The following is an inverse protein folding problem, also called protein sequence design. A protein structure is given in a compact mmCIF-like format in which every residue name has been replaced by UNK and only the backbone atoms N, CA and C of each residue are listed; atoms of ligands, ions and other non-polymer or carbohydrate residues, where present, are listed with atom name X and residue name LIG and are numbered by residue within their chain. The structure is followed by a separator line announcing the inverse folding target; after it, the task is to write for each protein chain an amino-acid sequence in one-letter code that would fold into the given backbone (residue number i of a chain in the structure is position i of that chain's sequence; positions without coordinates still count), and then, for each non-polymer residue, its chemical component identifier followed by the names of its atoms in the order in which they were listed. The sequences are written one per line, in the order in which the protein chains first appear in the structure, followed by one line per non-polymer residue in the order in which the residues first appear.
data_IF_395617196868
#
_entry.id   IF_395617196868
#
_cell.length_a   1.000
_cell.length_b   1.000
_cell.length_c   1.000
_cell.angle_alpha   90.00
_cell.angle_beta   90.00
_cell.angle_gamma   90.00
#
_symmetry.space_group_name_H-M   'P 1'
#
loop_
_entity.id
_entity.type
_entity.pdbx_description
1 polymer ?
#
# COMPACT_ATOMS: atom_id res chain seq x y z
N UNK A 1 0.37 -29.40 24.32
CA UNK A 1 -0.87 -28.89 22.83
C UNK A 1 0.46 -29.37 21.75
N UNK A 2 1.97 -28.31 21.64
CA UNK A 2 2.60 -29.03 20.32
C UNK A 2 2.59 -30.34 20.12
N UNK A 3 3.20 -31.25 20.70
CA UNK A 3 3.47 -32.26 20.74
C UNK A 3 2.48 -32.98 20.49
N UNK A 4 0.96 -33.04 20.82
CA UNK A 4 -0.07 -33.53 19.98
C UNK A 4 -0.14 -32.85 18.90
N UNK A 5 -0.28 -31.95 18.41
CA UNK A 5 -0.69 -31.81 17.32
C UNK A 5 0.71 -31.74 16.12
N UNK A 6 1.67 -31.86 16.51
CA UNK A 6 2.76 -32.78 15.81
C UNK A 6 2.53 -34.08 15.66
N UNK A 7 2.31 -34.41 16.41
CA UNK A 7 2.09 -36.14 16.37
C UNK A 7 1.01 -36.72 15.59
N UNK A 8 -0.34 -35.84 15.91
CA UNK A 8 -1.41 -35.76 14.84
C UNK A 8 -1.20 -35.14 13.29
N UNK A 9 -0.16 -34.44 13.30
CA UNK A 9 0.36 -34.28 11.62
C UNK A 9 1.20 -35.24 11.23
N UNK A 10 1.88 -35.84 12.33
CA UNK A 10 3.13 -36.79 11.75
C UNK A 10 2.05 -38.42 11.50
N UNK A 11 0.68 -38.55 12.08
CA UNK A 11 0.03 -39.50 11.92
C UNK A 11 -0.62 -39.65 10.40
N UNK A 12 -1.07 -38.48 10.33
CA UNK A 12 -1.51 -37.79 8.59
C UNK A 12 -0.44 -37.79 7.43
N UNK A 13 1.25 -38.05 7.72
CA UNK A 13 1.86 -38.27 7.10
C UNK A 13 2.26 -36.75 6.59
N UNK A 14 1.74 -35.35 6.76
CA UNK A 14 1.94 -34.18 6.34
C UNK A 14 3.04 -33.59 6.39
N UNK A 15 4.11 -33.09 5.54
CA UNK A 15 4.77 -31.76 6.47
C UNK A 15 4.54 -30.54 6.82
N UNK A 16 4.95 -29.72 7.33
CA UNK A 16 5.05 -28.34 7.82
C UNK A 16 4.74 -27.49 6.26
N UNK A 17 4.98 -27.88 4.71
CA UNK A 17 4.68 -27.53 3.72
C UNK A 17 3.68 -27.73 3.34
N UNK A 18 3.41 -29.18 3.13
CA UNK A 18 1.53 -29.24 3.09
C UNK A 18 0.21 -28.81 3.61
N UNK A 19 1.06 -28.94 5.19
CA UNK A 19 -0.30 -28.34 5.88
C UNK A 19 -0.48 -26.66 5.47
N UNK A 20 0.67 -25.99 5.04
CA UNK A 20 0.69 -24.50 4.54
C UNK A 20 0.08 -24.37 3.28
N UNK A 21 0.25 -25.35 2.19
CA UNK A 21 -0.54 -25.46 1.04
C UNK A 21 -2.11 -25.43 1.03
N UNK A 22 -2.35 -26.49 1.82
CA UNK A 22 -3.85 -26.62 2.42
C UNK A 22 -4.23 -25.62 3.23
N UNK A 23 -4.10 -25.18 3.73
CA UNK A 23 -4.54 -24.40 5.09
C UNK A 23 -4.29 -22.48 4.81
N UNK A 24 -3.25 -22.43 3.97
CA UNK A 24 -2.80 -20.99 3.56
C UNK A 24 -2.32 -20.18 4.69
N UNK A 25 -1.78 -20.99 5.57
CA UNK A 25 -1.11 -20.42 6.78
C UNK A 25 0.32 -20.39 6.41
N UNK A 26 1.34 -19.98 6.86
CA UNK A 26 2.59 -19.52 6.75
C UNK A 26 3.67 -20.68 7.27
N UNK A 27 4.05 -21.62 6.89
CA UNK A 27 4.68 -22.98 7.49
C UNK A 27 5.48 -22.44 9.26
N UNK A 28 6.12 -21.52 8.88
CA UNK A 28 6.81 -20.85 10.17
C UNK A 28 5.29 -20.34 11.33
N UNK A 29 4.73 -20.11 11.00
CA UNK A 29 3.29 -20.16 11.80
C UNK A 29 2.63 -21.39 12.34
N UNK A 30 2.69 -22.28 11.64
CA UNK A 30 2.32 -23.63 12.16
C UNK A 30 3.22 -24.12 13.33
N UNK A 31 4.53 -24.19 12.49
CA UNK A 31 5.56 -24.43 13.57
C UNK A 31 5.55 -23.90 14.96
N UNK A 32 4.94 -22.08 14.95
CA UNK A 32 5.23 -21.40 16.24
C UNK A 32 3.97 -22.06 17.15
N UNK A 33 2.93 -22.17 15.96
CA UNK A 33 1.84 -22.92 17.21
C UNK A 33 2.29 -24.25 17.85
N UNK A 34 3.24 -25.08 16.87
CA UNK A 34 3.54 -26.46 17.23
C UNK A 34 4.97 -26.06 18.50
N UNK A 35 5.06 -25.09 18.59
CA UNK A 35 6.55 -24.88 19.71
C UNK A 35 5.60 -23.50 20.99
N UNK A 36 4.45 -23.09 20.92
CA UNK A 36 3.89 -22.68 21.62
C UNK A 36 4.10 -20.94 21.67
N UNK A 37 5.21 -20.66 20.48
CA UNK A 37 5.83 -19.34 20.45
C UNK A 37 5.18 -18.39 19.73
N UNK A 38 4.59 -17.45 20.93
CA UNK A 38 3.92 -15.90 20.68
C UNK A 38 4.51 -15.47 19.50
N UNK A 39 5.60 -15.77 19.40
CA UNK A 39 7.13 -13.89 19.03
C UNK A 39 7.30 -13.88 18.09
N UNK A 40 7.00 -15.47 17.55
CA UNK A 40 6.92 -15.55 15.54
C UNK A 40 5.43 -14.90 14.96
N UNK A 41 4.93 -14.41 15.15
CA UNK A 41 3.46 -13.81 15.01
C UNK A 41 3.96 -12.50 14.27
N UNK A 42 3.46 -12.08 13.32
CA UNK A 42 3.41 -10.63 13.02
C UNK A 42 2.58 -10.07 13.24
N UNK A 43 1.19 -10.54 13.79
CA UNK A 43 0.06 -9.95 14.22
C UNK A 43 -1.07 -11.03 14.90
N UNK A 44 -0.98 -10.86 16.24
CA UNK A 44 -1.26 -11.29 17.55
C UNK A 44 -2.77 -11.90 17.24
N UNK A 45 -3.59 -10.90 16.66
CA UNK A 45 -4.89 -10.60 16.40
C UNK A 45 -5.30 -11.92 15.28
N UNK A 46 -4.83 -12.69 15.18
CA UNK A 46 -5.20 -13.79 14.13
C UNK A 46 -4.52 -14.89 14.83
N UNK A 47 -3.61 -15.22 15.60
CA UNK A 47 -3.13 -16.42 16.45
C UNK A 47 -4.49 -17.23 16.79
N UNK A 48 -5.53 -17.00 17.57
CA UNK A 48 -6.36 -17.51 17.70
C UNK A 48 -7.30 -18.24 16.45
N UNK A 49 -7.36 -17.43 15.28
CA UNK A 49 -8.01 -18.28 14.09
C UNK A 49 -7.23 -19.02 13.36
N UNK A 50 -5.86 -19.44 13.52
CA UNK A 50 -5.08 -19.82 13.24
C UNK A 50 -4.67 -21.40 13.81
N UNK A 51 -4.70 -21.46 15.32
CA UNK A 51 -4.95 -22.52 16.45
C UNK A 51 -5.91 -23.38 15.67
N UNK A 52 -7.19 -22.83 15.53
CA UNK A 52 -8.22 -23.46 15.52
C UNK A 52 -8.73 -24.15 14.36
N UNK A 53 -7.89 -22.97 12.85
CA UNK A 53 -8.08 -24.09 11.99
C UNK A 53 -7.15 -24.75 11.70
N UNK A 54 -6.10 -24.75 12.35
CA UNK A 54 -5.12 -26.35 12.35
C UNK A 54 -5.58 -27.12 13.20
N UNK A 55 -6.34 -27.54 14.44
CA UNK A 55 -6.95 -27.80 15.11
C UNK A 55 -7.78 -28.65 14.37
N UNK A 56 -8.62 -28.32 13.76
CA UNK A 56 -10.05 -28.86 12.55
C UNK A 56 -9.34 -29.62 11.61
N UNK A 57 -8.24 -28.93 11.50
CA UNK A 57 -7.45 -29.69 10.12
C UNK A 57 -6.53 -30.76 10.30
N UNK A 58 -6.36 -31.07 11.66
CA UNK A 58 -5.96 -32.56 12.56
C UNK A 58 -6.87 -32.88 13.02
N UNK A 59 -8.04 -32.62 13.17
CA UNK A 59 -9.35 -33.36 13.52
C UNK A 59 -9.58 -33.42 15.19
N UNK A 60 -8.88 -32.64 15.67
CA UNK A 60 -9.34 -31.80 17.04
C UNK A 60 -9.91 -31.02 16.99
N UNK A 61 -10.63 -30.79 18.60
CA UNK A 61 -11.40 -29.97 18.76
C UNK A 61 -10.81 -28.63 19.04
N UNK A 62 -11.08 -27.34 17.89
CA UNK A 62 -10.75 -26.47 18.49
C UNK A 62 -10.85 -25.71 19.46
N UNK A 63 -11.71 -25.51 20.10
CA UNK A 63 -11.82 -24.85 21.67
C UNK A 63 -11.36 -25.38 22.88
N UNK A 64 -10.36 -26.48 22.90
CA UNK A 64 -9.84 -27.31 23.54
C UNK A 64 -8.05 -26.75 23.18
N UNK A 65 -7.84 -26.96 21.97
CA UNK A 65 -6.56 -26.75 21.22
C UNK A 65 -6.30 -24.97 21.87
N UNK A 66 -7.33 -24.17 21.58
CA UNK A 66 -7.32 -23.28 21.40
C UNK A 66 -6.90 -22.60 23.09
N UNK A 67 -7.33 -23.06 23.96
CA UNK A 67 -7.48 -23.14 25.35
C UNK A 67 -5.94 -23.14 26.05
N UNK A 68 -5.94 -24.84 25.72
CA UNK A 68 -5.03 -25.32 25.75
C UNK A 68 -3.27 -24.07 25.57
N UNK A 69 -3.09 -24.12 24.48
CA UNK A 69 -2.47 -22.93 23.61
C UNK A 69 -2.23 -22.05 24.60
N UNK A 70 -2.87 -21.40 25.00
CA UNK A 70 -3.24 -20.14 25.75
C UNK A 70 -2.75 -20.20 27.29
N UNK A 71 -2.67 -21.06 27.32
CA UNK A 71 -2.54 -21.55 28.79
C UNK A 71 -0.89 -22.15 28.60
N UNK A 72 -0.25 -22.59 27.95
CA UNK A 72 0.76 -22.90 27.81
C UNK A 72 1.99 -21.92 27.13
N UNK A 73 1.27 -20.81 26.15
CA UNK A 73 1.85 -19.81 25.51
C UNK A 73 1.80 -18.79 26.11
N UNK A 74 0.95 -18.84 27.29
CA UNK A 74 0.81 -17.14 28.10
C UNK A 74 0.32 -16.15 26.77
N UNK A 75 -0.44 -16.55 25.97
CA UNK A 75 -1.42 -15.95 25.09
C UNK A 75 -2.76 -15.15 25.94
N UNK A 76 -3.29 -14.03 25.77
CA UNK A 76 -4.07 -13.40 26.00
C UNK A 76 -4.73 -12.63 24.89
N UNK A 77 -6.49 -13.02 24.14
CA UNK A 77 -6.88 -12.24 23.24
C UNK A 77 -7.35 -11.03 24.32
N UNK A 78 -5.96 -10.06 23.51
CA UNK A 78 -6.50 -8.49 23.92
C UNK A 78 -7.98 -8.30 23.37
N UNK A 79 -8.82 -7.37 24.74
CA UNK A 79 -9.89 -7.25 25.15
C UNK A 79 -10.57 -6.57 23.70
N UNK A 80 -11.76 -7.05 22.85
CA UNK A 80 -11.82 -6.80 21.40
C UNK A 80 -12.55 -8.22 20.45
N UNK A 81 -11.89 -9.38 20.65
CA UNK A 81 -12.03 -10.63 20.04
C UNK A 81 -12.33 -11.89 20.63
N UNK A 82 -13.06 -11.64 22.14
CA UNK A 82 -13.40 -12.48 22.92
C UNK A 82 -14.90 -13.25 22.05
N UNK A 83 -15.42 -14.66 22.62
CA UNK A 83 -16.34 -14.89 22.10
C UNK A 83 -17.64 -14.39 22.43
N UNK A 84 -17.47 -13.58 23.59
CA UNK A 84 -18.41 -12.67 24.38
C UNK A 84 -19.13 -11.75 23.84
N UNK A 85 -17.85 -11.06 22.53
CA UNK A 85 -18.57 -10.37 21.93
C UNK A 85 -19.03 -10.26 20.74
N UNK A 86 -18.51 -11.64 20.05
CA UNK A 86 -19.18 -12.17 18.74
C UNK A 86 -20.33 -13.41 18.48
N UNK A 87 -21.11 -14.08 19.78
CA UNK A 87 -22.03 -14.82 19.49
C UNK A 87 -22.73 -14.50 20.72
N UNK A 88 -23.64 -13.42 20.67
CA UNK A 88 -25.10 -13.60 21.17
C UNK A 88 -26.10 -14.22 19.63
N UNK A 89 -25.60 -15.86 19.53
CA UNK A 89 -26.48 -17.18 18.80
C UNK A 89 -28.16 -16.28 18.89
N UNK A 90 -28.72 -15.62 18.12
CA UNK A 90 -29.94 -14.85 18.35
C UNK A 90 -30.64 -16.75 18.15
N UNK A 91 -31.72 -16.85 18.73
CA UNK A 91 -32.57 -18.13 18.67
C UNK A 91 -33.15 -18.22 17.80
N UNK A 92 -32.36 -19.19 16.53
CA UNK A 92 -33.29 -19.57 15.29
C UNK A 92 -34.54 -19.32 15.74
N UNK A 93 -35.73 -18.51 15.40
CA UNK A 93 -37.13 -18.42 15.71
C UNK A 93 -37.67 -19.75 14.76
N UNK A 94 -38.44 -20.57 14.85
CA UNK A 94 -39.14 -21.36 13.96
C UNK A 94 -39.91 -20.69 13.54
N UNK A 95 -40.04 -20.54 11.88
CA UNK A 95 -40.75 -19.99 11.64
C UNK A 95 -41.89 -20.46 11.23
N UNK A 96 -43.33 -19.80 11.73
CA UNK A 96 -44.33 -20.49 11.75
C UNK A 96 -44.64 -20.33 10.31
N UNK A 97 -45.04 -21.66 9.19
CA UNK A 97 -45.63 -21.48 7.97
C UNK A 97 -46.84 -21.07 7.41
N UNK A 98 -47.66 -20.71 8.63
CA UNK A 98 -49.16 -19.91 8.51
C UNK A 98 -49.23 -18.80 8.31
N UNK A 99 -48.61 -18.13 8.63
CA UNK A 99 -47.78 -16.50 8.54
C UNK A 99 -48.27 -16.12 7.56
N UNK A 100 -49.98 -15.34 6.66
CA UNK A 100 -49.95 -14.59 6.24
C UNK A 100 -49.36 -13.32 5.78
N UNK A 101 -48.29 -12.86 4.76
CA UNK A 101 -47.19 -11.94 4.54
C UNK A 101 -47.93 -11.17 4.25
N UNK A 102 -48.68 -10.37 3.93
CA UNK A 102 -49.73 -9.42 3.49
C UNK A 102 -50.29 -9.04 4.71
N UNK A 103 -50.16 -10.22 5.76
CA UNK A 103 -51.30 -9.50 7.00
C UNK A 103 -50.20 -9.12 8.10
N UNK A 104 -49.12 -9.12 7.93
CA UNK A 104 -48.01 -8.93 8.90
C UNK A 104 -47.95 -6.80 8.54
N UNK A 105 -48.32 -6.16 9.82
CA UNK A 105 -48.26 -4.96 9.84
C UNK A 105 -46.47 -4.25 9.74
N UNK A 106 -45.72 -5.08 9.92
CA UNK A 106 -44.39 -4.72 9.83
C UNK A 106 -43.40 -5.65 8.82
N UNK A 107 -44.26 -5.49 7.13
CA UNK A 107 -43.74 -6.21 6.27
C UNK A 107 -42.56 -5.78 5.61
N UNK A 108 -41.58 -6.79 5.82
CA UNK A 108 -40.37 -5.92 5.44
C UNK A 108 -39.67 -5.48 4.22
N UNK A 109 -40.82 -5.16 3.27
CA UNK A 109 -41.24 -4.44 1.65
C UNK A 109 -41.57 -2.67 1.47
N UNK A 110 -41.95 -2.67 3.00
CA UNK A 110 -41.99 -1.54 3.26
C UNK A 110 -41.15 -0.38 3.68
N UNK A 111 -40.16 0.31 3.11
CA UNK A 111 -39.39 1.29 3.39
C UNK A 111 -39.51 2.24 4.95
N UNK A 112 -38.78 1.82 5.85
CA UNK A 112 -39.25 2.54 7.11
C UNK A 112 -38.40 4.20 7.15
N UNK A 113 -39.51 4.90 7.56
CA UNK A 113 -38.56 5.88 7.57
C UNK A 113 -37.73 6.00 8.74
N UNK A 114 -36.25 5.85 8.27
CA UNK A 114 -35.10 6.49 9.80
C UNK A 114 -35.15 7.66 10.79
N UNK A 115 -35.27 6.93 12.03
CA UNK A 115 -35.29 7.77 13.05
C UNK A 115 -34.83 9.33 12.23
N UNK A 116 -35.43 10.46 13.03
CA UNK A 116 -34.47 11.69 13.15
C UNK A 116 -33.37 11.59 14.17
N UNK A 117 -32.70 10.27 14.90
CA UNK A 117 -32.19 10.53 15.73
C UNK A 117 -30.87 9.48 15.52
N UNK A 118 -31.05 8.71 13.88
CA UNK A 118 -30.54 7.63 13.54
C UNK A 118 -29.06 8.10 12.43
N UNK A 119 -28.58 9.77 12.31
CA UNK A 119 -28.07 9.76 11.78
C UNK A 119 -26.98 10.46 12.36
N UNK A 120 -27.06 10.84 14.14
CA UNK A 120 -26.63 11.36 15.27
C UNK A 120 -25.14 10.54 15.46
N UNK A 121 -24.10 10.43 14.87
CA UNK A 121 -23.11 9.43 15.22
C UNK A 121 -22.37 10.04 16.70
N UNK A 122 -22.11 9.62 17.59
CA UNK A 122 -21.58 10.14 18.95
C UNK A 122 -20.65 10.94 18.65
N UNK A 123 -19.74 10.20 17.28
CA UNK A 123 -18.30 11.25 17.53
C UNK A 123 -18.94 12.81 16.90
N UNK A 124 -19.65 13.05 15.98
CA UNK A 124 -19.91 14.33 15.76
C UNK A 124 -20.56 15.02 16.56
N UNK A 125 -21.47 14.45 17.93
CA UNK A 125 -21.63 15.07 19.10
C UNK A 125 -20.40 15.53 19.57
N UNK A 126 -19.40 15.09 19.84
CA UNK A 126 -17.98 15.33 20.34
C UNK A 126 -17.13 16.43 19.70
N UNK A 127 -17.39 16.68 17.97
CA UNK A 127 -16.79 17.61 17.69
C UNK A 127 -17.55 19.02 17.66
N UNK A 128 -19.10 18.96 17.47
CA UNK A 128 -20.07 20.31 17.93
C UNK A 128 -19.60 20.94 19.06
N UNK A 129 -19.08 19.61 20.37
CA UNK A 129 -18.99 20.22 21.62
C UNK A 129 -17.89 21.02 22.23
N UNK A 130 -16.79 20.45 21.18
CA UNK A 130 -15.36 21.17 21.05
C UNK A 130 -15.47 22.19 20.47
N UNK A 131 -15.93 22.47 19.60
CA UNK A 131 -15.97 24.02 18.74
C UNK A 131 -16.52 24.83 19.74
N UNK A 132 -17.89 24.37 20.17
CA UNK A 132 -18.43 25.39 21.28
C UNK A 132 -17.69 25.73 22.27
N UNK A 133 -16.43 24.79 22.56
CA UNK A 133 -15.79 25.25 24.16
C UNK A 133 -14.57 26.23 23.53
N UNK A 134 -14.08 26.26 22.50
CA UNK A 134 -12.98 26.73 21.72
C UNK A 134 -14.08 28.33 21.48
N UNK A 135 -15.12 28.45 21.12
CA UNK A 135 -15.93 29.81 20.90
C UNK A 135 -16.49 30.57 22.12
N UNK A 136 -16.39 29.54 22.99
CA UNK A 136 -16.19 30.35 24.58
C UNK A 136 -14.87 30.78 25.03
N UNK A 137 -14.18 29.96 24.97
CA UNK A 137 -12.83 30.55 25.36
C UNK A 137 -12.38 31.83 24.91
N UNK A 138 -12.58 31.79 23.43
CA UNK A 138 -12.40 33.13 23.15
C UNK A 138 -12.80 34.45 22.99
N UNK A 139 -14.53 34.18 23.01
CA UNK A 139 -15.63 35.02 23.47
C UNK A 139 -14.64 35.31 25.01
N UNK A 140 -14.71 34.87 25.95
CA UNK A 140 -14.10 35.12 27.64
C UNK A 140 -12.85 35.86 27.44
N UNK A 141 -11.58 35.45 26.64
CA UNK A 141 -10.72 36.07 26.34
C UNK A 141 -10.27 37.41 25.52
N UNK A 142 -11.13 37.29 24.41
CA UNK A 142 -11.91 38.78 23.76
C UNK A 142 -12.75 39.76 25.01
N UNK A 143 -13.57 39.59 25.95
CA UNK A 143 -14.39 39.98 26.68
C UNK A 143 -13.11 40.79 27.62
N UNK A 144 -12.43 39.88 28.81
CA UNK A 144 -11.55 40.28 29.48
C UNK A 144 -10.58 41.39 28.91
N UNK A 145 -9.93 41.10 27.35
CA UNK A 145 -9.14 42.11 27.38
C UNK A 145 -9.66 43.32 27.22
N UNK A 146 -10.88 43.38 26.58
CA UNK A 146 -11.67 45.00 26.98
C UNK A 146 -12.09 45.24 28.07
N UNK A 147 -12.18 44.76 29.20
CA UNK A 147 -11.98 45.21 30.63
C UNK A 147 -10.45 45.75 31.00
N UNK A 148 -9.89 45.07 30.59
CA UNK A 148 -8.23 45.42 30.93
C UNK A 148 -7.95 46.71 30.27
N UNK A 149 -8.37 46.90 29.40
CA UNK A 149 -8.01 48.41 28.42
C UNK A 149 -8.64 49.50 28.59
N UNK A 150 -9.95 49.15 29.06
CA UNK A 150 -10.56 50.14 30.50
C UNK A 150 -9.89 50.85 31.22
N UNK A 151 -9.02 49.84 31.50
CA UNK A 151 -8.67 50.38 33.14
C UNK A 151 -7.35 51.01 32.69
N UNK A 152 -7.14 52.24 31.99
CA UNK A 152 -6.46 53.17 31.69
C UNK A 152 -5.94 54.23 32.77
N UNK A 153 -4.99 53.61 34.09
CA UNK A 153 -4.67 54.15 34.91
C UNK A 153 -3.76 55.48 34.46
N UNK A 154 -4.74 56.83 34.26
CA UNK A 154 -3.90 57.79 33.77
C UNK A 154 -2.78 58.64 35.09
N UNK A 155 -1.79 58.33 34.77
CA UNK A 155 -0.41 58.63 35.20
C UNK A 155 -0.47 60.66 35.07
N UNK A 156 -0.36 61.62 35.98
CA UNK A 156 -0.80 62.77 35.63
C UNK A 156 0.85 62.92 35.44
N UNK A 157 1.25 63.46 34.19
CA UNK A 157 2.61 64.32 33.74
C UNK A 157 2.43 65.62 33.99
N UNK A 158 3.27 66.08 34.64
CA UNK A 158 3.34 67.86 34.61
C UNK A 158 5.09 67.94 34.06
N UNK A 159 4.41 68.25 32.98
CA UNK A 159 5.77 68.64 31.94
C UNK A 159 5.71 69.66 31.24
N UNK A 160 6.14 71.49 31.72
CA UNK A 160 6.18 72.49 30.97
C UNK A 160 7.27 72.57 29.91
N UNK A 161 6.69 72.86 28.95
CA UNK A 161 7.45 73.10 27.53
C UNK A 161 7.76 74.34 27.85
N UNK A 162 9.15 74.23 27.45
CA UNK A 162 10.24 75.29 27.33
C UNK A 162 10.62 75.08 26.08
N UNK A 163 10.39 76.90 24.87
CA UNK A 163 10.75 76.24 23.72
C UNK A 163 11.96 77.44 23.85
N UNK A 164 12.83 77.29 23.24
CA UNK A 164 12.90 77.75 21.97
C UNK A 164 14.18 77.40 20.84
N UNK A 165 13.71 77.95 19.73
CA UNK A 165 14.83 78.21 18.53
C UNK A 165 15.74 77.92 18.21
N UNK A 166 16.44 77.19 17.02
CA UNK A 166 17.18 77.75 16.17
C UNK A 166 17.51 76.75 15.00
N UNK A 167 17.51 76.71 13.77
CA UNK A 167 17.99 76.26 12.56
C UNK A 167 19.15 77.02 12.28
N UNK A 168 20.12 76.80 10.92
CA UNK A 168 20.09 76.47 10.05
C UNK A 168 21.00 75.41 9.10
N UNK A 169 20.89 74.63 8.03
CA UNK A 169 20.91 74.54 6.35
C UNK A 169 22.20 74.43 6.64
N UNK A 170 23.03 73.29 5.90
CA UNK A 170 23.37 73.07 4.46
C UNK A 170 24.51 71.69 4.33
N UNK A 171 24.29 71.83 3.26
CA UNK A 171 25.39 70.71 2.12
C UNK A 171 25.76 69.63 2.50
N UNK A 172 25.36 68.61 1.15
CA UNK A 172 26.08 67.79 0.54
C UNK A 172 27.17 67.37 0.20
N UNK A 173 27.95 66.36 -0.60
CA UNK A 173 28.40 65.31 -0.30
C UNK A 173 29.33 64.23 -0.21
N UNK A 174 29.79 62.96 -0.55
CA UNK A 174 30.65 62.02 -1.87
C UNK A 174 31.64 61.27 -0.14
N UNK A 175 30.91 60.31 -1.02
CA UNK A 175 31.72 58.98 -1.50
C UNK A 175 33.11 58.52 -0.15
N UNK A 176 33.84 56.86 -0.79
CA UNK A 176 33.69 55.60 -0.25
C UNK A 176 35.17 55.75 0.50
N UNK A 177 35.13 54.90 1.54
CA UNK A 177 36.62 54.50 2.29
C UNK A 177 36.37 53.10 2.77
N UNK A 178 36.55 52.05 1.91
CA UNK A 178 37.49 50.70 2.24
C UNK A 178 38.07 50.55 3.49
N UNK A 179 37.86 49.33 3.99
CA UNK A 179 38.72 49.00 4.91
C UNK A 179 38.81 48.67 6.27
N UNK A 180 38.25 47.75 6.79
CA UNK A 180 39.00 46.83 7.86
C UNK A 180 38.74 47.08 9.36
N UNK A 181 38.15 46.24 10.30
CA UNK A 181 37.59 46.03 11.13
C UNK A 181 36.61 45.49 12.27
N UNK A 182 35.85 43.98 11.61
CA UNK A 182 34.90 43.77 12.89
C UNK A 182 35.36 42.92 13.69
N UNK A 183 35.80 42.76 14.67
CA UNK A 183 35.90 41.79 15.48
C UNK A 183 34.57 41.40 15.76
N UNK A 184 34.23 39.73 15.41
CA UNK A 184 33.23 39.33 15.52
C UNK A 184 32.73 38.84 16.81
N UNK A 185 32.10 39.18 17.31
CA UNK A 185 31.58 39.01 18.46
C UNK A 185 30.08 38.61 18.67
N UNK A 186 30.66 37.08 18.55
CA UNK A 186 29.47 36.29 18.51
C UNK A 186 28.03 36.44 19.75
N UNK A 187 26.87 37.13 19.03
CA UNK A 187 25.70 37.32 19.59
C UNK A 187 24.96 36.53 18.74
N UNK A 188 23.33 36.06 19.72
CA UNK A 188 22.88 34.40 19.80
C UNK A 188 21.68 35.34 18.91
N UNK A 189 21.51 36.79 18.43
CA UNK A 189 20.37 37.15 17.63
C UNK A 189 21.29 38.07 16.07
N UNK A 190 21.64 37.29 15.46
CA UNK A 190 22.46 38.18 13.98
C UNK A 190 21.68 37.21 13.18
N UNK A 191 21.08 37.76 12.51
CA UNK A 191 20.43 36.79 11.15
C UNK A 191 21.57 36.77 10.40
N UNK A 192 20.97 35.28 9.76
CA UNK A 192 22.26 34.09 9.17
C UNK A 192 22.67 35.01 7.80
N UNK A 193 24.15 34.50 7.66
CA UNK A 193 24.63 35.68 6.44
C UNK A 193 24.23 34.64 5.44
N UNK A 194 24.45 35.19 4.08
CA UNK A 194 24.04 34.44 2.82
C UNK A 194 24.89 33.11 2.14
N UNK A 195 25.86 33.40 3.22
CA UNK A 195 27.32 32.49 3.06
C UNK A 195 26.61 31.17 4.04
N UNK A 196 26.52 31.72 5.33
CA UNK A 196 25.35 30.35 6.18
C UNK A 196 24.18 29.47 5.99
N UNK A 197 23.29 30.70 4.90
CA UNK A 197 22.47 30.19 4.26
C UNK A 197 22.74 29.12 2.61
N UNK A 198 23.86 29.50 2.41
CA UNK A 198 24.25 28.94 0.64
C UNK A 198 25.24 27.19 1.57
N UNK A 199 25.47 27.64 2.61
CA UNK A 199 26.60 25.77 2.95
C UNK A 199 25.31 24.81 3.32
N UNK A 200 23.96 25.17 4.00
CA UNK A 200 22.88 24.57 4.16
C UNK A 200 22.23 23.91 2.78
N UNK A 201 22.47 24.59 1.74
CA UNK A 201 21.91 24.14 0.54
C UNK A 201 22.61 23.46 -0.78
N UNK A 202 23.87 23.68 0.32
CA UNK A 202 24.99 22.36 -0.49
C UNK A 202 24.42 21.14 -0.53
N UNK A 203 24.84 20.61 -1.91
CA UNK A 203 24.21 18.78 -1.32
C UNK A 203 25.71 18.42 -0.62
N UNK A 204 25.63 17.96 0.32
CA UNK A 204 26.68 16.54 1.28
C UNK A 204 27.65 16.12 0.20
N UNK A 205 28.52 16.23 -0.15
CA UNK A 205 29.21 14.88 -0.88
C UNK A 205 28.85 13.60 -0.08
N UNK A 206 28.31 12.95 -0.89
CA UNK A 206 28.17 11.48 -0.83
C UNK A 206 29.25 10.40 0.20
N UNK A 207 29.46 10.06 0.73
CA UNK A 207 30.48 9.61 1.62
C UNK A 207 30.49 8.09 1.66
N UNK A 208 29.77 7.70 0.94
CA UNK A 208 29.80 6.32 0.26
C UNK A 208 31.02 5.28 1.06
N UNK A 209 30.79 4.65 1.61
CA UNK A 209 32.40 3.70 1.94
C UNK A 209 32.38 3.28 0.97
N UNK A 210 33.56 3.10 0.24
CA UNK A 210 34.72 2.51 -1.05
C UNK A 210 34.46 1.20 -0.42
N UNK A 211 33.55 0.46 -0.55
CA UNK A 211 33.30 -1.14 -0.71
C UNK A 211 34.88 -1.53 -1.36
N UNK A 212 35.90 -2.37 -0.40
CA UNK A 212 37.07 -2.76 -0.68
C UNK A 212 36.84 -4.29 -0.59
N UNK A 213 36.96 -5.12 -1.51
CA UNK A 213 36.89 -7.01 -1.12
C UNK A 213 37.73 -7.49 -0.05
N UNK A 214 37.41 -7.75 0.78
CA UNK A 214 38.39 -8.31 2.16
C UNK A 214 39.25 -9.15 1.90
N UNK A 215 39.01 -10.14 0.83
CA UNK A 215 40.13 -10.83 0.90
C UNK A 215 40.61 -11.02 -1.17
N UNK A 216 41.21 -9.67 -1.25
CA UNK A 216 41.81 -9.49 -2.49
C UNK A 216 42.43 -10.51 -3.43
N UNK A 217 43.36 -10.66 -2.60
CA UNK A 217 44.49 -12.24 -3.37
C UNK A 217 44.01 -13.18 -3.78
N UNK A 218 42.95 -13.83 -2.38
CA UNK A 218 42.32 -15.54 -2.60
C UNK A 218 41.24 -15.41 -4.16
N UNK A 219 40.41 -13.83 -4.46
CA UNK A 219 39.98 -14.23 -5.55
C UNK A 219 39.94 -14.39 -6.69
N UNK A 220 42.02 -14.00 -6.75
CA UNK A 220 42.54 -13.80 -8.08
C UNK A 220 43.38 -15.63 -8.54
N UNK A 221 42.66 -16.38 -7.37
CA UNK A 221 43.50 -17.74 -7.65
C UNK A 221 41.95 -18.52 -8.46
N UNK A 222 43.25 -19.11 -10.18
CA UNK A 222 41.94 -20.14 -10.53
C UNK A 222 42.11 -21.30 -9.99
N UNK A 223 41.30 -22.05 -9.75
CA UNK A 223 41.61 -23.40 -9.05
C UNK A 223 41.61 -24.17 -10.17
N UNK A 224 42.07 -23.84 -11.64
CA UNK A 224 42.31 -25.15 -12.43
C UNK A 224 43.78 -24.93 -12.86
N UNK A 225 44.52 -23.71 -11.94
CA UNK A 225 45.71 -24.15 -11.97
C UNK A 225 46.42 -24.08 -11.04
N UNK A 226 46.13 -23.97 -9.58
CA UNK A 226 46.27 -24.24 -8.27
C UNK A 226 45.76 -25.08 -7.62
N UNK A 227 46.01 -26.56 -7.69
CA UNK A 227 45.30 -27.62 -7.32
C UNK A 227 46.39 -28.90 -7.31
N UNK A 228 45.76 -30.18 -6.48
CA UNK A 228 46.32 -31.64 -6.91
C UNK A 228 45.76 -32.38 -8.18
N UNK A 229 44.96 -31.93 -9.42
CA UNK A 229 44.30 -32.42 -9.95
C UNK A 229 44.89 -31.86 -11.36
N UNK A 230 45.66 -31.44 -11.94
CA UNK A 230 46.10 -30.56 -13.20
C UNK A 230 46.26 -31.89 -14.35
N UNK A 231 45.19 -32.73 -14.69
CA UNK A 231 45.26 -33.35 -15.48
C UNK A 231 43.45 -34.06 -16.56
N UNK A 232 43.02 -33.38 -16.60
CA UNK A 232 41.50 -33.87 -17.28
C UNK A 232 40.82 -32.93 -18.75
N UNK A 233 41.45 -32.20 -18.70
CA UNK A 233 41.44 -30.98 -20.10
C UNK A 233 42.17 -31.11 -21.44
N UNK A 234 42.22 -32.45 -21.56
CA UNK A 234 43.37 -32.80 -23.11
C UNK A 234 43.25 -33.96 -23.45
N UNK A 235 42.15 -34.37 -23.81
CA UNK A 235 42.54 -35.63 -25.22
C UNK A 235 41.46 -35.55 -25.78
N UNK A 236 41.63 -35.75 -27.11
CA UNK A 236 40.71 -35.72 -28.42
C UNK A 236 39.35 -36.95 -28.66
N UNK A 237 38.37 -36.64 -29.45
CA UNK A 237 37.63 -37.60 -29.58
C UNK A 237 38.81 -38.34 -30.58
N UNK A 238 38.54 -40.21 -30.46
CA UNK A 238 38.02 -41.28 -31.35
C UNK A 238 36.96 -41.67 -31.24
N UNK A 239 36.04 -42.11 -31.93
CA UNK A 239 34.93 -43.44 -31.60
C UNK A 239 34.79 -44.04 -30.51
N UNK A 240 33.60 -44.32 -30.23
CA UNK A 240 32.61 -45.64 -30.10
C UNK A 240 33.18 -46.79 -30.48
N UNK A 241 32.89 -47.92 -29.96
CA UNK A 241 31.96 -48.37 -29.03
C UNK A 241 31.96 -49.51 -27.70
N UNK A 242 31.38 -49.57 -26.59
CA UNK A 242 30.73 -50.20 -25.90
C UNK A 242 30.06 -49.79 -24.71
N UNK A 243 29.05 -50.04 -24.56
CA UNK A 243 27.72 -49.84 -23.10
C UNK A 243 28.92 -50.84 -22.06
N UNK A 244 28.28 -51.10 -20.69
CA UNK A 244 27.00 -50.53 -20.41
C UNK A 244 27.01 -49.95 -18.71
N UNK A 245 25.70 -49.17 -18.68
CA UNK A 245 24.85 -48.42 -17.37
C UNK A 245 25.80 -47.75 -16.61
N UNK A 246 25.27 -46.70 -16.24
CA UNK A 246 25.37 -45.94 -15.20
C UNK A 246 23.85 -44.92 -15.31
N UNK A 247 23.51 -45.13 -13.41
CA UNK A 247 22.55 -44.42 -13.08
C UNK A 247 22.33 -42.66 -13.14
N UNK A 248 22.42 -42.28 -14.19
CA UNK A 248 22.04 -40.76 -15.24
C UNK A 248 20.56 -40.89 -16.08
N UNK A 249 20.57 -41.72 -16.67
CA UNK A 249 19.38 -41.66 -17.32
C UNK A 249 17.84 -41.05 -16.84
N UNK A 250 17.76 -41.13 -16.02
CA UNK A 250 16.40 -41.01 -15.20
C UNK A 250 16.42 -39.20 -15.66
N UNK A 251 17.46 -38.27 -15.18
CA UNK A 251 17.77 -36.90 -15.02
C UNK A 251 17.96 -36.37 -16.35
N UNK A 252 18.12 -37.07 -17.19
CA UNK A 252 18.50 -36.51 -18.66
C UNK A 252 16.91 -37.03 -18.94
N UNK A 253 16.39 -37.88 -18.89
CA UNK A 253 15.13 -37.96 -19.81
C UNK A 253 13.95 -37.18 -18.76
N UNK A 254 13.76 -36.89 -17.85
CA UNK A 254 13.30 -35.75 -16.98
C UNK A 254 13.72 -34.57 -17.52
N UNK A 255 14.39 -34.34 -17.98
CA UNK A 255 15.14 -32.77 -18.35
C UNK A 255 14.26 -33.29 -19.88
N UNK A 256 14.93 -34.16 -20.36
CA UNK A 256 14.39 -33.97 -21.86
C UNK A 256 12.28 -33.97 -22.21
N UNK A 257 11.70 -34.61 -21.28
CA UNK A 257 10.49 -34.65 -20.90
C UNK A 257 10.02 -33.16 -20.51
N UNK A 258 10.97 -32.45 -19.85
CA UNK A 258 10.55 -31.55 -19.48
C UNK A 258 10.62 -30.16 -20.62
N UNK A 259 11.71 -30.36 -21.16
CA UNK A 259 12.49 -29.26 -22.48
C UNK A 259 11.51 -29.95 -23.84
N UNK A 260 10.54 -30.96 -23.96
CA UNK A 260 9.26 -31.25 -24.93
C UNK A 260 8.08 -30.12 -24.41
N UNK A 261 8.07 -30.37 -22.90
CA UNK A 261 6.79 -29.90 -22.40
C UNK A 261 6.70 -27.75 -22.60
N UNK A 262 8.11 -27.52 -22.94
CA UNK A 262 8.29 -26.54 -22.85
C UNK A 262 8.14 -25.95 -24.19
N UNK A 263 8.16 -26.97 -25.29
CA UNK A 263 7.59 -26.63 -26.43
C UNK A 263 6.59 -25.77 -27.08
N UNK A 264 5.64 -25.45 -25.88
CA UNK A 264 4.63 -24.43 -26.09
C UNK A 264 5.47 -22.92 -27.25
N UNK A 265 5.02 -22.87 -28.37
CA UNK A 265 5.72 -21.43 -28.54
C UNK A 265 6.00 -20.49 -28.19
N UNK A 266 7.20 -20.12 -27.78
CA UNK A 266 7.38 -18.45 -27.17
C UNK A 266 6.53 -17.90 -28.85
N UNK A 267 5.58 -17.47 -28.73
CA UNK A 267 4.79 -16.56 -29.75
C UNK A 267 5.51 -15.14 -29.41
N UNK A 268 6.00 -14.21 -30.25
CA UNK A 268 6.25 -12.95 -30.22
C UNK A 268 5.19 -12.54 -30.96
N UNK A 269 4.46 -11.63 -29.92
CA UNK A 269 3.49 -11.29 -30.93
C UNK A 269 4.10 -9.68 -31.75
N UNK A 270 3.60 -10.27 -33.19
CA UNK A 270 3.96 -9.43 -34.09
C UNK A 270 3.27 -7.76 -33.93
N UNK A 271 4.19 -6.90 -34.67
CA UNK A 271 3.89 -5.49 -34.25
C UNK A 271 2.77 -4.58 -34.35
N UNK A 272 1.84 -5.48 -34.83
CA UNK A 272 0.01 -5.04 -35.16
C UNK A 272 -0.92 -5.40 -34.07
N UNK A 273 -0.33 -6.00 -32.73
CA UNK A 273 -1.33 -5.98 -31.60
C UNK A 273 -1.60 -4.93 -31.21
N UNK A 274 -2.74 -4.76 -30.89
CA UNK A 274 -3.28 -3.22 -31.03
C UNK A 274 -3.26 -2.64 -29.52
N UNK A 275 -2.61 -1.39 -29.26
CA UNK A 275 -1.98 -1.11 -28.00
C UNK A 275 -3.21 -1.02 -27.11
N UNK A 276 -4.01 -1.10 -26.15
CA UNK A 276 -5.18 -1.16 -25.65
C UNK A 276 -4.11 -0.18 -23.93
N UNK A 277 -4.62 0.84 -23.55
CA UNK A 277 -4.32 1.22 -22.04
C UNK A 277 -5.52 1.72 -21.47
N UNK A 278 -5.63 2.01 -20.43
CA UNK A 278 -6.33 2.97 -19.57
C UNK A 278 -6.03 4.24 -19.13
N UNK A 279 -6.49 4.98 -18.82
CA UNK A 279 -6.27 6.33 -18.50
C UNK A 279 -7.27 7.19 -17.42
N UNK A 280 -6.91 8.01 -16.27
CA UNK A 280 -7.68 7.95 -15.58
C UNK A 280 -8.25 9.91 -15.61
N UNK A 281 -9.35 10.25 -15.52
CA UNK A 281 -9.55 11.78 -15.89
C UNK A 281 -10.04 11.82 -14.07
N UNK A 282 -9.91 11.33 -13.46
CA UNK A 282 -9.53 11.92 -11.69
C UNK A 282 -8.54 10.62 -11.12
N UNK A 283 -8.65 10.82 -9.62
CA UNK A 283 -8.16 10.10 -8.96
C UNK A 283 -8.98 8.62 -8.89
N UNK A 284 -8.36 7.31 -9.66
CA UNK A 284 -9.31 6.08 -9.35
C UNK A 284 -7.96 4.80 -9.11
N UNK A 285 -8.34 4.18 -8.29
CA UNK A 285 -7.98 3.13 -7.70
C UNK A 285 -8.16 1.90 -8.63
N UNK A 286 -6.97 1.37 -9.30
CA UNK A 286 -6.97 0.50 -10.26
C UNK A 286 -6.08 -0.40 -10.31
N UNK A 287 -6.44 -1.86 -10.62
CA UNK A 287 -5.76 -3.04 -10.67
C UNK A 287 -6.18 -3.69 -11.46
N UNK A 288 -5.06 -3.96 -12.27
CA UNK A 288 -5.12 -5.28 -13.82
C UNK A 288 -4.54 -6.49 -13.56
N UNK A 289 -5.18 -7.82 -13.40
CA UNK A 289 -4.75 -9.01 -12.82
C UNK A 289 -5.04 -9.78 -14.62
N UNK A 290 -3.90 -10.82 -14.98
CA UNK A 290 -3.46 -11.38 -15.69
C UNK A 290 -4.66 -12.95 -15.69
N UNK A 291 -4.69 -13.88 -16.53
CA UNK A 291 -5.43 -14.71 -16.84
C UNK A 291 -4.93 -15.84 -15.66
N UNK A 292 -3.95 -15.71 -15.36
CA UNK A 292 -3.63 -16.94 -14.50
C UNK A 292 -3.84 -16.51 -13.17
N UNK A 293 -4.24 -14.55 -12.87
CA UNK A 293 -4.80 -14.41 -11.89
C UNK A 293 -3.27 -13.84 -10.58
N UNK A 294 -2.20 -13.53 -11.45
CA UNK A 294 -1.03 -12.21 -11.70
C UNK A 294 -1.48 -11.04 -11.48
N UNK A 295 -1.48 -10.35 -10.22
CA UNK A 295 -1.16 -9.12 -10.49
C UNK A 295 -0.54 -8.27 -11.60
N UNK A 296 -0.77 -7.81 -12.62
CA UNK A 296 0.18 -6.87 -13.59
C UNK A 296 0.39 -5.13 -13.11
N UNK A 297 -0.80 -5.09 -12.14
CA UNK A 297 -0.33 -3.37 -11.98
C UNK A 297 -1.79 -3.23 -10.93
N UNK A 298 -1.06 -2.97 -9.60
CA UNK A 298 -1.86 -2.01 -8.68
C UNK A 298 -1.46 -1.01 -8.09
N UNK A 299 -2.66 0.26 -8.54
CA UNK A 299 -1.88 1.84 -7.85
C UNK A 299 -3.50 2.74 -7.75
N UNK A 300 -3.26 3.41 -6.98
CA UNK A 300 -4.10 4.77 -7.67
C UNK A 300 -3.76 5.40 -9.05
N UNK A 301 -4.11 5.69 -10.33
CA UNK A 301 -3.66 6.34 -11.16
C UNK A 301 -4.43 7.79 -10.99
N UNK A 302 -3.30 8.37 -11.39
CA UNK A 302 -4.11 9.92 -10.90
C UNK A 302 -4.59 10.64 -12.29
N UNK A 303 -4.91 11.81 -11.89
CA UNK A 303 -5.69 12.36 -12.83
C UNK A 303 -4.59 12.80 -14.55
N UNK A 304 -4.51 12.01 -15.88
CA UNK A 304 -3.93 12.27 -16.78
C UNK A 304 -2.99 11.47 -16.75
N UNK A 305 -3.12 10.15 -15.50
CA UNK A 305 -2.10 9.18 -15.81
C UNK A 305 -2.80 8.27 -16.69
N UNK A 306 -1.81 7.58 -17.49
CA UNK A 306 -1.89 6.57 -18.30
C UNK A 306 -1.14 5.15 -18.12
N UNK A 307 -2.06 3.84 -18.00
CA UNK A 307 -1.26 2.59 -17.87
C UNK A 307 -1.77 2.06 -19.10
N UNK A 308 -0.27 1.49 -20.37
CA UNK A 308 -0.35 0.60 -21.32
C UNK A 308 -0.59 -0.78 -21.15
N UNK A 309 -0.92 -1.53 -21.47
CA UNK A 309 -1.31 -2.53 -21.18
C UNK A 309 0.38 -3.50 -21.74
N UNK A 310 0.45 -4.59 -21.12
CA UNK A 310 1.93 -5.26 -21.72
C UNK A 310 0.93 -6.37 -22.55
N UNK A 311 1.49 -6.69 -23.93
CA UNK A 311 0.71 -7.82 -24.90
C UNK A 311 0.64 -9.00 -23.86
N UNK A 312 -0.29 -9.53 -23.92
CA UNK A 312 -0.41 -10.84 -23.21
C UNK A 312 -1.22 -11.76 -23.82
N UNK A 313 -0.93 -13.20 -23.93
CA UNK A 313 -1.47 -14.65 -24.84
C UNK A 313 -2.87 -14.43 -24.15
N UNK A 314 -3.72 -14.05 -23.21
CA UNK A 314 -4.54 -13.89 -22.57
C UNK A 314 -5.53 -12.69 -21.86
N UNK A 315 -6.40 -11.64 -22.49
CA UNK A 315 -6.38 -10.38 -22.16
C UNK A 315 -7.15 -10.42 -20.55
N UNK A 316 -6.10 -9.53 -19.92
CA UNK A 316 -5.97 -9.16 -18.66
C UNK A 316 -7.73 -8.65 -18.03
N UNK A 317 -7.72 -8.62 -16.78
CA UNK A 317 -9.09 -8.13 -16.08
C UNK A 317 -8.37 -7.17 -15.66
N UNK A 318 -9.47 -6.06 -15.42
CA UNK A 318 -9.67 -4.53 -14.69
C UNK A 318 -10.74 -5.04 -13.37
N UNK A 319 -10.42 -4.19 -12.86
CA UNK A 319 -11.11 -3.96 -11.25
C UNK A 319 -11.28 -2.06 -11.45
N UNK A 320 -11.90 -1.63 -11.40
CA UNK A 320 -11.69 -0.13 -10.87
C UNK A 320 -12.78 0.10 -9.73
N UNK A 321 -12.11 1.25 -8.81
CA UNK A 321 -12.83 2.35 -8.06
C UNK A 321 -12.82 3.43 -8.14
N UNK A 322 -14.34 4.17 -8.55
CA UNK A 322 -14.82 5.63 -8.83
C UNK A 322 -14.54 5.60 -10.62
N UNK A 323 -15.05 4.35 -10.84
CA UNK A 323 -15.22 3.52 -12.11
C UNK A 323 -15.70 4.73 -13.26
N UNK A 324 -16.45 5.89 -12.99
CA UNK A 324 -16.61 6.73 -13.65
C UNK A 324 -15.43 7.68 -13.93
N UNK A 325 -14.54 7.63 -13.73
CA UNK A 325 -13.17 8.59 -14.05
C UNK A 325 -12.29 7.77 -14.50
N UNK A 326 -12.52 6.25 -15.70
CA UNK A 326 -11.46 5.39 -16.10
C UNK A 326 -12.13 5.20 -17.49
N UNK A 327 -11.07 5.41 -18.10
CA UNK A 327 -11.32 5.71 -19.61
C UNK A 327 -10.58 4.22 -20.18
N UNK A 328 -10.13 4.02 -21.76
CA UNK A 328 -9.82 3.00 -21.94
C UNK A 328 -9.66 3.57 -23.46
N UNK A 329 -8.68 3.47 -23.56
CA UNK A 329 -7.81 3.85 -25.08
C UNK A 329 -7.29 2.72 -26.50
N UNK A 330 -7.80 2.63 -27.14
CA UNK A 330 -7.32 1.51 -27.90
C UNK A 330 -7.43 2.16 -29.30
N UNK A 331 -6.47 1.80 -29.94
CA UNK A 331 -5.34 2.56 -30.94
C UNK A 331 -6.10 4.34 -31.49
N UNK A 332 -6.22 5.06 -29.95
CA UNK A 332 -5.64 6.11 -30.27
C UNK A 332 -7.36 7.20 -29.80
N UNK A 333 -8.34 6.36 -29.62
CA UNK A 333 -10.04 6.65 -29.51
C UNK A 333 -10.15 6.16 -28.52
N UNK A 334 -10.67 6.92 -27.60
CA UNK A 334 -11.12 6.55 -26.08
C UNK A 334 -12.41 6.36 -26.03
N UNK A 335 -13.06 4.98 -25.05
CA UNK A 335 -14.12 4.01 -24.85
C UNK A 335 -14.38 4.65 -23.21
N UNK A 336 -15.53 4.67 -23.13
CA UNK A 336 -15.78 4.24 -21.66
C UNK A 336 -17.27 6.00 -20.88
N UNK A 337 -17.44 6.13 -20.15
CA UNK A 337 -16.63 5.58 -18.62
C UNK A 337 -16.50 3.92 -18.58
N UNK A 338 -15.65 3.44 -17.57
CA UNK A 338 -15.46 2.06 -16.87
C UNK A 338 -17.07 1.68 -16.33
N UNK A 339 -17.18 2.66 -15.79
CA UNK A 339 -18.92 2.74 -14.97
C UNK A 339 -19.43 3.78 -14.74
N UNK A 340 -20.46 4.05 -13.55
CA UNK A 340 -21.44 5.47 -13.52
C UNK A 340 -20.56 6.13 -12.18
N UNK A 341 -20.27 7.10 -12.20
CA UNK A 341 -19.93 7.78 -10.84
C UNK A 341 -18.65 7.29 -9.90
N UNK A 342 -19.05 7.29 -8.36
CA UNK A 342 -17.99 6.66 -7.49
C UNK A 342 -18.47 5.17 -7.67
N UNK A 343 -18.82 4.52 -8.92
CA UNK A 343 -18.74 2.92 -8.08
C UNK A 343 -17.80 1.91 -8.33
N UNK A 344 -17.59 0.80 -8.21
CA UNK A 344 -16.49 0.10 -8.12
C UNK A 344 -16.85 -1.01 -9.25
N UNK A 345 -16.36 -0.98 -10.18
CA UNK A 345 -16.23 -2.24 -11.66
C UNK A 345 -14.96 -3.27 -11.31
N UNK A 346 -15.95 -4.59 -11.50
CA UNK A 346 -14.57 -5.76 -11.82
C UNK A 346 -14.93 -6.78 -12.40
N UNK A 347 -13.92 -6.94 -13.20
CA UNK A 347 -13.65 -8.04 -14.01
C UNK A 347 -14.32 -7.81 -15.33
N UNK A 348 -13.59 -6.42 -15.84
CA UNK A 348 -13.82 -5.67 -17.13
C UNK A 348 -12.50 -6.42 -18.06
N UNK A 349 -12.88 -7.18 -19.01
CA UNK A 349 -11.81 -7.93 -20.25
C UNK A 349 -11.19 -6.89 -20.56
N UNK A 350 -9.69 -6.16 -20.83
CA UNK A 350 -9.26 -5.31 -21.56
C UNK A 350 -8.55 -6.15 -23.28
N UNK A 351 -9.45 -6.55 -23.72
CA UNK A 351 -9.49 -7.32 -24.86
C UNK A 351 -10.11 -6.02 -25.67
N UNK A 352 -9.50 -5.50 -26.72
CA UNK A 352 -10.31 -4.44 -27.73
C UNK A 352 -11.46 -4.95 -28.17
N UNK A 353 -11.91 -5.87 -28.40
CA UNK A 353 -13.10 -5.75 -28.77
C UNK A 353 -13.98 -6.38 -28.08
N UNK A 354 -13.37 -6.44 -26.54
CA UNK A 354 -14.55 -6.45 -25.83
C UNK A 354 -15.01 -4.85 -24.99
N UNK A 355 -14.20 -4.28 -25.21
CA UNK A 355 -13.55 -2.77 -25.26
C UNK A 355 -14.83 -2.25 -25.82
N UNK A 356 -14.47 -2.54 -27.54
CA UNK A 356 -15.53 -1.87 -28.20
C UNK A 356 -17.25 -2.84 -28.49
N UNK A 357 -17.28 -3.67 -27.69
CA UNK A 357 -18.82 -4.22 -27.79
C UNK A 357 -19.72 -3.70 -26.30
N UNK A 358 -18.33 -3.54 -25.35
CA UNK A 358 -19.14 -3.11 -23.98
C UNK A 358 -19.26 -1.86 -23.76
N UNK A 359 -18.44 -0.58 -24.40
CA UNK A 359 -18.24 0.78 -24.23
C UNK A 359 -18.08 1.85 -25.06
N UNK A 360 -19.27 2.38 -25.46
CA UNK A 360 -18.89 3.39 -26.45
C UNK A 360 -17.73 3.78 -26.70
N UNK A 361 -17.67 4.85 -27.35
CA UNK A 361 -16.98 5.90 -27.87
C UNK A 361 -16.90 7.33 -26.84
N UNK A 362 -15.91 7.75 -25.82
CA UNK A 362 -16.12 8.63 -25.01
C UNK A 362 -16.57 9.96 -25.94
N UNK A 363 -17.68 10.67 -25.09
CA UNK A 363 -18.00 11.83 -25.15
C UNK A 363 -17.44 13.04 -24.23
N UNK A 364 -16.19 13.92 -25.33
CA UNK A 364 -15.31 14.90 -24.58
C UNK A 364 -16.47 16.19 -24.21
N UNK A 365 -17.63 15.82 -24.48
CA UNK A 365 -18.39 17.20 -24.44
C UNK A 365 -18.69 17.01 -23.08
N UNK A 366 -19.42 15.64 -22.26
CA UNK A 366 -19.94 15.24 -21.18
C UNK A 366 -19.38 15.39 -20.10
N UNK A 367 -18.11 15.08 -20.30
CA UNK A 367 -16.99 15.11 -18.81
C UNK A 367 -15.76 16.35 -19.60
N UNK A 368 -15.94 17.66 -19.11
CA UNK A 368 -15.14 18.79 -19.22
C UNK A 368 -13.15 18.16 -18.60
N UNK A 369 -12.95 17.12 -17.78
CA UNK A 369 -11.82 16.65 -17.15
C UNK A 369 -11.39 15.55 -18.72
N UNK A 370 -12.29 14.65 -19.24
CA UNK A 370 -12.01 14.15 -20.64
C UNK A 370 -11.78 14.98 -21.94
N UNK A 371 -12.23 16.08 -21.64
CA UNK A 371 -11.78 16.96 -22.91
C UNK A 371 -10.58 17.66 -23.28
N UNK A 372 -10.12 18.17 -21.37
CA UNK A 372 -8.77 18.27 -21.07
C UNK A 372 -7.38 17.31 -21.34
N UNK A 373 -8.18 16.32 -20.45
CA UNK A 373 -7.36 14.95 -20.41
C UNK A 373 -6.85 15.11 -22.10
N UNK A 374 -7.70 14.97 -23.25
CA UNK A 374 -7.40 14.71 -24.93
C UNK A 374 -6.83 16.02 -25.60
N UNK A 375 -7.10 16.90 -25.16
CA UNK A 375 -6.56 18.35 -25.53
C UNK A 375 -5.01 17.98 -25.13
N UNK A 376 -4.71 17.52 -23.70
CA UNK A 376 -3.21 17.42 -23.36
C UNK A 376 -2.51 16.30 -24.54
N UNK A 377 -3.02 15.38 -24.24
CA UNK A 377 -2.81 14.35 -25.61
C UNK A 377 -2.08 14.82 -26.39
N UNK A 378 -3.21 15.24 -27.53
CA UNK A 378 -2.91 16.11 -29.06
C UNK A 378 -1.88 16.65 -29.17
N UNK A 379 -1.56 17.63 -27.74
CA UNK A 379 -0.30 18.98 -27.36
C UNK A 379 0.72 18.18 -27.18
N UNK A 380 1.01 16.43 -27.11
CA UNK A 380 2.41 15.64 -27.03
C UNK A 380 2.65 15.01 -28.07
N UNK A 381 1.87 14.88 -28.51
CA UNK A 381 2.37 14.24 -30.05
C UNK A 381 2.69 15.49 -31.05
#
# INVERSE_FOLDING_TARGET
MGDVMRGERATLGKSLLDVQRELKIKATYISAIENADVTAFETPGFIAGYVRSYARYLGLDPEWAFKVFCRESGFETAHGLSPSASIVAKPEKVRDPDSDPLANPNASFVPRPSSIFEGIEPGAVGSVGVLVAIVGILGFGGYSLLQEIQKVDFAPVEQSVGVLEDLPELDTPIGPTDGETVRDVAGLNSPPSVESLDRMYRPEALDVPVLIARDGPISTLDPREVGVMPELAGNRRPDRPNTPARPGTAIDSAVETAVADASGAVRVFGPDAPDVAIFAVRPSWVRVQSADGSILFEKILDAGERYVLPKTEQPPLLRTGNAGSVYFAVNGSAYGPAGEGASVVSNVALAPESIHESYAVADAQADQALADFIAVADASE
#
